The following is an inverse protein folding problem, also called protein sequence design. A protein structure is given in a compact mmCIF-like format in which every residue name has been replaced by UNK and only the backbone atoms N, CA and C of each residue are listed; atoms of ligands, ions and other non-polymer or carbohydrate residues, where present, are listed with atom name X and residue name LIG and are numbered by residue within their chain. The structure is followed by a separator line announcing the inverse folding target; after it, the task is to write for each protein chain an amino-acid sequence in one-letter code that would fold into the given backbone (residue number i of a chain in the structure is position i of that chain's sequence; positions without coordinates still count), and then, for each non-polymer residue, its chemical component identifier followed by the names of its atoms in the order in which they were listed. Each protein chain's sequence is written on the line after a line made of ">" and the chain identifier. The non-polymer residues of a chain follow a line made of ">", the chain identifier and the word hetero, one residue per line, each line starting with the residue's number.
data_IF_151903024813
#
_entry.id   IF_151903024813
#
_cell.length_a   1.000
_cell.length_b   1.000
_cell.length_c   1.000
_cell.angle_alpha   90.00
_cell.angle_beta   90.00
_cell.angle_gamma   90.00
#
_symmetry.space_group_name_H-M   'P 1'
#
loop_
_entity.id
_entity.type
_entity.pdbx_description
1 polymer ?
#
# COMPACT_ATOMS: atom_id res chain seq x y z
N UNK A 1 19.68 19.19 -18.73
CA UNK A 1 18.83 19.40 -17.45
C UNK A 1 17.99 18.24 -17.55
N UNK A 2 17.07 17.75 -18.60
CA UNK A 2 16.17 16.92 -18.57
C UNK A 2 16.65 15.62 -18.63
N UNK A 3 17.81 14.97 -18.89
CA UNK A 3 18.71 13.70 -18.72
C UNK A 3 19.19 13.62 -17.03
N UNK A 4 19.42 14.82 -16.30
CA UNK A 4 19.66 14.96 -15.21
C UNK A 4 18.34 14.40 -13.76
N UNK A 5 17.51 15.18 -14.01
CA UNK A 5 16.04 14.85 -13.72
C UNK A 5 15.58 13.31 -14.35
N UNK A 6 15.81 12.92 -14.94
CA UNK A 6 15.48 11.74 -15.75
C UNK A 6 16.37 10.36 -14.69
N UNK A 7 17.27 10.69 -14.74
CA UNK A 7 18.08 9.66 -13.95
C UNK A 7 18.15 9.81 -12.52
N UNK A 8 17.78 11.47 -12.22
CA UNK A 8 17.67 10.99 -10.58
C UNK A 8 16.00 10.70 -10.24
N UNK A 9 15.02 10.80 -11.17
CA UNK A 9 14.08 10.21 -10.97
C UNK A 9 14.01 8.52 -10.79
N UNK A 10 14.89 8.15 -11.92
CA UNK A 10 14.75 6.60 -11.65
C UNK A 10 16.07 5.91 -10.86
N UNK A 11 16.70 6.68 -10.26
CA UNK A 11 17.68 6.27 -9.08
C UNK A 11 16.72 6.38 -7.93
N UNK A 12 15.88 7.57 -7.98
CA UNK A 12 15.02 7.34 -6.34
C UNK A 12 14.10 6.73 -6.42
N UNK A 13 13.66 6.05 -7.58
CA UNK A 13 12.72 5.00 -7.97
C UNK A 13 13.32 3.43 -7.45
N UNK A 14 14.33 3.37 -7.86
CA UNK A 14 15.42 1.87 -7.62
C UNK A 14 15.50 2.05 -5.92
N UNK A 15 15.76 3.24 -5.52
CA UNK A 15 15.91 3.44 -4.04
C UNK A 15 14.40 2.82 -3.10
N UNK A 16 13.40 3.70 -3.76
CA UNK A 16 12.17 3.14 -3.24
C UNK A 16 11.86 1.68 -3.22
N UNK A 17 12.28 1.10 -4.19
CA UNK A 17 12.06 -0.21 -4.47
C UNK A 17 12.87 -1.42 -3.69
N UNK A 18 14.41 -0.70 -3.74
CA UNK A 18 15.29 -1.53 -2.96
C UNK A 18 15.20 -1.40 -1.46
N UNK A 19 14.52 -0.24 -0.83
CA UNK A 19 14.15 -0.02 0.55
C UNK A 19 12.34 -0.98 1.06
N UNK A 20 12.07 -1.06 -0.12
CA UNK A 20 10.58 -1.68 -0.04
C UNK A 20 11.17 -3.18 -0.15
N UNK A 21 11.76 -4.15 -0.65
CA UNK A 21 12.66 -5.11 -0.73
C UNK A 21 12.86 -5.55 0.41
N UNK A 22 14.33 -4.69 0.73
CA UNK A 22 14.63 -4.86 2.32
C UNK A 22 13.75 -4.85 3.65
N UNK A 23 12.27 -4.28 3.63
CA UNK A 23 11.31 -4.21 4.52
C UNK A 23 10.94 -5.36 4.25
N UNK A 24 10.58 -6.34 3.09
CA UNK A 24 9.66 -7.09 2.50
C UNK A 24 10.89 -8.24 3.20
N UNK A 25 11.83 -8.89 3.39
CA UNK A 25 12.74 -9.39 3.71
C UNK A 25 12.62 -9.83 5.20
N UNK A 26 12.87 -8.85 6.03
CA UNK A 26 12.05 -8.32 7.05
C UNK A 26 11.11 -9.10 7.98
N UNK A 27 9.80 -8.83 7.05
CA UNK A 27 8.48 -9.09 7.69
C UNK A 27 8.09 -10.38 7.47
N UNK A 28 8.60 -11.20 6.63
CA UNK A 28 8.36 -12.94 6.22
C UNK A 28 8.54 -13.98 7.24
N UNK A 29 9.33 -13.19 8.46
CA UNK A 29 10.04 -14.24 9.23
C UNK A 29 8.93 -15.19 10.78
N UNK A 30 7.75 -15.34 10.37
CA UNK A 30 6.98 -15.65 11.05
C UNK A 30 5.90 -16.38 10.61
N UNK A 31 6.09 -17.75 11.41
CA UNK A 31 5.56 -19.00 10.86
C UNK A 31 4.64 -19.35 12.68
N UNK A 32 3.03 -19.06 12.21
CA UNK A 32 2.38 -19.80 13.28
C UNK A 32 1.84 -21.05 13.51
N UNK A 33 1.40 -21.36 14.46
CA UNK A 33 1.43 -23.33 15.02
C UNK A 33 0.25 -23.30 14.58
N UNK A 34 -0.65 -24.15 13.61
CA UNK A 34 -1.33 -25.47 13.60
C UNK A 34 -2.78 -25.04 14.03
N UNK A 35 -3.51 -25.31 13.01
CA UNK A 35 -4.99 -26.03 13.40
C UNK A 35 -5.54 -27.53 12.03
N UNK A 36 -5.89 -29.06 12.65
CA UNK A 36 -5.65 -29.43 11.69
C UNK A 36 -7.55 -29.83 11.85
N UNK A 37 -7.71 -29.12 10.32
CA UNK A 37 -9.38 -29.26 10.00
C UNK A 37 -9.42 -29.92 8.37
N UNK A 38 -10.20 -30.57 7.59
CA UNK A 38 -9.97 -30.83 6.29
C UNK A 38 -11.06 -29.77 5.81
N UNK A 39 -11.18 -29.29 5.60
CA UNK A 39 -12.22 -28.28 5.05
C UNK A 39 -11.88 -27.49 3.91
N UNK A 40 -12.70 -27.45 2.64
CA UNK A 40 -12.29 -26.69 1.62
C UNK A 40 -12.42 -25.43 1.93
N UNK A 41 -12.98 -25.03 3.06
CA UNK A 41 -12.35 -23.30 3.05
C UNK A 41 -10.64 -23.24 3.71
N UNK A 42 -10.48 -24.01 4.83
CA UNK A 42 -8.72 -24.45 5.12
C UNK A 42 -8.12 -24.28 3.83
N UNK A 43 -8.48 -25.19 2.69
CA UNK A 43 -7.33 -25.87 1.77
C UNK A 43 -7.23 -24.64 0.75
N UNK A 44 -8.23 -23.49 0.40
CA UNK A 44 -8.36 -22.49 -0.44
C UNK A 44 -7.11 -21.22 0.54
N UNK A 45 -7.67 -21.14 2.05
CA UNK A 45 -7.13 -20.26 2.92
C UNK A 45 -5.53 -20.57 2.79
N UNK A 46 -4.91 -22.09 2.64
CA UNK A 46 -3.77 -22.53 2.72
C UNK A 46 -3.23 -21.63 1.61
N UNK A 47 -4.01 -22.60 0.72
CA UNK A 47 -2.97 -22.18 -0.76
C UNK A 47 -2.70 -20.69 -0.88
N UNK A 48 -3.65 -19.83 -0.67
CA UNK A 48 -3.62 -18.46 -0.46
C UNK A 48 -2.62 -17.99 0.57
N UNK A 49 -2.28 -18.48 1.40
CA UNK A 49 -1.46 -18.17 2.61
C UNK A 49 -0.41 -18.77 2.03
N UNK A 50 0.14 -19.89 1.51
CA UNK A 50 1.39 -19.52 1.17
C UNK A 50 1.61 -19.03 -0.32
N UNK A 51 0.89 -18.75 -0.96
CA UNK A 51 1.17 -17.76 -2.05
C UNK A 51 1.61 -16.41 -1.72
N UNK A 52 0.74 -15.72 -0.20
CA UNK A 52 1.40 -14.36 0.21
C UNK A 52 2.23 -14.45 0.99
N UNK A 53 2.37 -15.50 1.29
CA UNK A 53 4.32 -15.83 2.51
C UNK A 53 4.89 -15.61 1.22
N UNK A 54 4.86 -15.85 0.04
CA UNK A 54 6.06 -15.47 -1.07
C UNK A 54 6.21 -14.55 -0.89
N UNK A 55 7.23 -13.84 -0.26
CA UNK A 55 8.39 -12.06 -0.72
C UNK A 55 8.12 -11.94 -2.27
N UNK A 56 8.47 -12.84 -3.20
CA UNK A 56 8.23 -12.40 -4.43
C UNK A 56 6.81 -11.52 -5.64
N UNK A 57 5.89 -12.64 -4.04
CA UNK A 57 4.17 -12.03 -4.93
C UNK A 57 3.77 -10.96 -4.33
N UNK A 58 4.52 -10.55 -3.18
CA UNK A 58 4.23 -9.29 -2.69
C UNK A 58 4.91 -7.95 -3.52
N UNK A 59 6.54 -8.20 -3.96
CA UNK A 59 6.82 -7.25 -4.97
C UNK A 59 6.35 -7.49 -6.42
N UNK A 60 5.45 -8.28 -6.68
CA UNK A 60 5.28 -8.60 -8.12
C UNK A 60 3.84 -7.47 -8.13
N UNK A 61 2.99 -7.77 -6.74
CA UNK A 61 2.10 -7.00 -6.86
C UNK A 61 2.28 -5.75 -6.57
N UNK A 62 3.21 -4.99 -6.01
CA UNK A 62 3.49 -3.83 -5.43
C UNK A 62 3.68 -2.78 -6.99
N UNK A 63 4.93 -3.95 -7.76
CA UNK A 63 5.18 -3.13 -9.29
C UNK A 63 4.10 -3.48 -10.31
N UNK A 64 2.50 -4.54 -10.12
CA UNK A 64 1.68 -4.03 -10.43
C UNK A 64 1.11 -2.98 -10.61
N UNK A 65 0.27 -2.92 -9.23
CA UNK A 65 -0.60 -1.90 -8.75
C UNK A 65 0.57 -0.36 -8.47
N UNK A 66 1.71 -0.45 -8.81
CA UNK A 66 1.97 1.19 -8.99
C UNK A 66 2.53 1.48 -10.39
N UNK A 67 3.02 0.58 -11.66
CA UNK A 67 2.26 0.43 -12.76
C UNK A 67 1.25 0.77 -13.15
N UNK A 68 0.09 0.24 -12.55
CA UNK A 68 -0.96 0.20 -12.78
C UNK A 68 -1.60 1.48 -12.48
N UNK A 69 -0.93 2.35 -11.33
CA UNK A 69 -1.74 3.16 -11.03
C UNK A 69 -1.26 4.78 -12.13
N UNK A 70 0.34 4.42 -12.22
CA UNK A 70 0.84 5.40 -12.79
C UNK A 70 0.33 5.55 -14.51
N UNK A 71 -0.29 4.20 -14.80
CA UNK A 71 -0.93 4.30 -16.33
C UNK A 71 -1.90 4.89 -16.68
N UNK A 72 -2.66 4.85 -15.45
CA UNK A 72 -4.27 5.40 -15.14
C UNK A 72 -4.24 6.75 -14.89
N UNK A 73 -3.08 7.49 -14.25
CA UNK A 73 -2.90 8.67 -13.68
C UNK A 73 -2.00 9.06 -15.49
N UNK A 74 -1.31 8.46 -15.84
CA UNK A 74 -0.91 9.60 -17.33
C UNK A 74 -1.57 9.22 -18.61
N UNK A 75 -2.94 8.53 -18.45
CA UNK A 75 -4.10 8.13 -19.52
C UNK A 75 -5.24 9.49 -18.77
N UNK A 76 -5.16 9.98 -17.63
CA UNK A 76 -6.21 10.76 -17.08
C UNK A 76 -5.48 12.46 -17.00
N UNK A 77 -4.30 12.50 -17.12
CA UNK A 77 -3.70 14.24 -17.46
C UNK A 77 -2.97 14.03 -18.39
N UNK A 78 -2.50 13.07 -19.78
CA UNK A 78 -2.07 12.91 -20.51
C UNK A 78 -3.23 13.21 -21.90
N UNK A 79 -2.91 14.07 -23.05
CA UNK A 79 -3.80 14.38 -23.75
C UNK A 79 -4.34 13.31 -24.81
N UNK A 80 -4.51 12.07 -24.35
CA UNK A 80 -4.41 10.80 -25.79
C UNK A 80 -5.92 11.17 -26.01
N UNK A 81 -6.67 11.77 -25.88
CA UNK A 81 -7.62 11.90 -26.56
C UNK A 81 -8.93 11.32 -25.67
N UNK A 82 -8.96 11.20 -23.99
CA UNK A 82 -9.70 10.82 -22.88
C UNK A 82 -10.79 11.71 -22.76
N UNK A 83 -11.90 11.55 -22.72
CA UNK A 83 -13.21 12.59 -22.80
C UNK A 83 -12.44 13.70 -21.25
N UNK A 84 -13.03 14.72 -20.76
CA UNK A 84 -12.72 15.60 -19.75
C UNK A 84 -13.39 14.87 -18.57
N UNK A 85 -14.98 14.65 -19.00
CA UNK A 85 -15.35 13.91 -17.89
C UNK A 85 -14.84 12.30 -17.30
N UNK A 86 -14.54 11.69 -18.09
CA UNK A 86 -13.78 10.07 -18.00
C UNK A 86 -12.25 10.36 -16.80
N UNK A 87 -11.73 11.12 -17.32
CA UNK A 87 -10.23 11.65 -17.03
C UNK A 87 -10.28 12.30 -15.67
N UNK A 88 -11.40 12.90 -15.18
CA UNK A 88 -11.42 13.34 -13.60
C UNK A 88 -12.30 12.02 -12.74
N UNK A 89 -12.97 10.98 -13.54
CA UNK A 89 -13.55 9.91 -12.49
C UNK A 89 -11.99 9.12 -12.56
N UNK A 90 -11.25 8.73 -13.37
CA UNK A 90 -10.41 8.25 -13.44
C UNK A 90 -9.32 8.71 -12.04
N UNK A 91 -8.73 9.58 -12.25
CA UNK A 91 -8.31 10.39 -11.19
C UNK A 91 -8.79 10.04 -9.63
N UNK A 92 -10.20 10.35 -9.64
CA UNK A 92 -10.67 10.30 -8.22
C UNK A 92 -10.66 9.04 -7.86
N UNK A 93 -10.75 7.89 -9.01
CA UNK A 93 -10.27 6.24 -8.64
C UNK A 93 -9.23 6.02 -8.04
N UNK A 94 -8.12 7.10 -8.63
CA UNK A 94 -6.83 6.20 -8.08
C UNK A 94 -6.32 7.09 -7.16
N UNK A 95 -6.89 8.36 -6.55
CA UNK A 95 -6.74 8.76 -5.38
C UNK A 95 -7.50 8.08 -4.26
N UNK A 96 -8.59 7.45 -4.42
CA UNK A 96 -9.12 6.68 -3.37
C UNK A 96 -8.43 5.27 -3.65
N UNK A 97 -7.91 4.68 -4.27
CA UNK A 97 -7.09 3.57 -4.02
C UNK A 97 -5.90 3.86 -3.83
N UNK A 98 -5.36 4.81 -4.08
CA UNK A 98 -3.66 5.26 -3.53
C UNK A 98 -4.28 5.34 -1.57
N UNK A 99 -5.14 6.50 -1.73
CA UNK A 99 -5.54 6.64 -0.25
C UNK A 99 -6.11 5.23 0.79
N UNK A 100 -6.58 4.54 -0.49
CA UNK A 100 -7.27 3.66 0.73
C UNK A 100 -5.91 1.99 1.10
N UNK A 101 -4.72 2.58 0.33
CA UNK A 101 -3.29 1.89 0.21
C UNK A 101 -2.65 2.25 1.70
N UNK A 102 -2.78 3.74 1.62
CA UNK A 102 -1.85 4.36 2.35
C UNK A 102 -2.46 3.45 4.21
N UNK A 103 -3.72 3.95 4.23
CA UNK A 103 -4.91 3.99 5.35
C UNK A 103 -4.53 2.48 5.53
N UNK A 104 -4.32 1.41 4.98
CA UNK A 104 -4.64 -0.29 4.90
C UNK A 104 -2.57 -0.56 5.23
N UNK A 105 -2.22 0.11 4.86
CA UNK A 105 -0.64 0.10 5.29
C UNK A 105 -0.55 1.04 6.65
N UNK A 106 -1.13 1.49 6.80
CA UNK A 106 -0.84 1.87 8.28
C UNK A 106 -1.54 1.41 9.47
N UNK A 107 -2.16 0.78 9.04
CA UNK A 107 -3.05 0.03 9.86
C UNK A 107 -2.64 -1.64 9.91
N UNK A 108 -2.80 -1.80 8.91
CA UNK A 108 -1.88 -3.34 9.21
C UNK A 108 -0.57 -3.24 9.90
N UNK A 109 0.13 -2.24 9.42
CA UNK A 109 1.50 -2.18 10.00
C UNK A 109 1.14 -1.92 11.44
N UNK A 110 1.06 -0.98 11.61
CA UNK A 110 0.49 -0.96 13.32
C UNK A 110 -0.08 -1.98 14.09
N UNK A 111 -1.24 -2.66 13.50
CA UNK A 111 -1.46 -3.78 14.17
C UNK A 111 -1.20 -5.14 14.26
N UNK A 112 0.11 -5.60 13.33
CA UNK A 112 0.65 -6.30 12.99
C UNK A 112 2.28 -6.01 13.48
N UNK A 113 2.93 -4.80 14.27
CA UNK A 113 3.80 -4.43 15.42
C UNK A 113 3.41 -4.53 16.90
N UNK A 114 1.75 -4.24 17.12
CA UNK A 114 1.45 -4.98 18.08
C UNK A 114 1.35 -6.18 18.43
N UNK A 115 0.97 -6.95 17.66
CA UNK A 115 0.48 -8.56 17.66
C UNK A 115 2.13 -8.84 17.78
N UNK A 116 3.03 -8.68 16.89
CA UNK A 116 4.78 -8.79 17.40
C UNK A 116 5.10 -8.85 18.26
N UNK A 117 4.32 -7.87 19.19
CA UNK A 117 5.05 -7.68 20.69
C UNK A 117 3.93 -8.48 21.64
N UNK A 118 3.15 -9.74 20.99
CA UNK A 118 2.74 -10.13 22.11
C UNK A 118 1.22 -9.90 22.26
N UNK A 119 0.84 -8.47 22.42
CA UNK A 119 -0.12 -7.70 22.68
C UNK A 119 -1.80 -8.67 22.00
N UNK A 120 -2.85 -8.59 22.35
CA UNK A 120 -4.14 -9.35 21.85
C UNK A 120 -4.90 -8.39 20.18
N UNK A 121 -5.51 -9.13 20.05
CA UNK A 121 -6.16 -8.43 18.67
C UNK A 121 -6.72 -6.97 19.06
N UNK A 122 -7.19 -6.82 20.43
CA UNK A 122 -8.21 -5.26 20.68
C UNK A 122 -7.21 -4.64 20.75
N UNK A 123 -5.96 -4.74 21.32
CA UNK A 123 -4.70 -3.92 21.25
C UNK A 123 -4.07 -3.68 19.67
N UNK A 124 -4.20 -4.14 18.85
CA UNK A 124 -3.58 -4.14 17.92
C UNK A 124 -4.37 -3.73 16.41
N UNK A 125 -5.85 -3.94 17.07
CA UNK A 125 -6.64 -2.40 16.22
C UNK A 125 -6.67 -1.66 16.94
N UNK A 126 -6.94 -1.33 17.84
CA UNK A 126 -6.43 0.30 18.84
C UNK A 126 -5.64 1.20 18.32
N UNK A 127 -4.35 0.03 18.39
CA UNK A 127 -3.18 0.75 17.62
C UNK A 127 -3.07 1.30 16.00
N UNK A 128 -3.79 0.33 15.34
CA UNK A 128 -4.14 0.33 13.87
C UNK A 128 -5.19 1.93 13.98
N UNK A 129 -5.72 2.08 14.50
CA UNK A 129 -7.02 2.79 14.72
C UNK A 129 -6.29 4.24 14.85
N UNK A 130 -5.66 4.32 16.12
CA UNK A 130 -4.69 5.70 16.45
C UNK A 130 -4.00 6.14 15.62
N UNK A 131 -3.36 4.84 15.12
CA UNK A 131 -2.06 5.08 13.93
C UNK A 131 -2.63 6.17 12.87
N UNK A 132 -3.77 5.10 12.35
CA UNK A 132 -4.36 6.09 10.85
C UNK A 132 -5.19 7.33 11.30
N UNK A 133 -6.11 7.51 12.62
CA UNK A 133 -6.44 8.79 13.12
C UNK A 133 -5.21 9.70 13.02
N UNK A 134 -3.82 9.41 13.60
CA UNK A 134 -3.23 10.60 13.26
C UNK A 134 -2.72 10.92 12.06
N UNK A 135 -2.32 9.97 10.77
CA UNK A 135 -1.83 10.45 9.68
C UNK A 135 -3.38 11.01 9.57
N UNK A 136 -4.41 10.82 9.52
CA UNK A 136 -5.73 11.67 9.04
C UNK A 136 -5.64 13.24 9.39
N UNK A 137 -5.35 13.38 11.13
CA UNK A 137 -5.48 14.91 11.78
C UNK A 137 -4.07 15.95 11.10
N UNK A 138 -2.57 14.63 10.53
CA UNK A 138 -1.38 15.38 9.81
C UNK A 138 -2.20 15.72 8.85
N UNK A 139 -2.74 15.14 7.84
CA UNK A 139 -3.52 15.53 6.60
C UNK A 139 -3.96 16.69 6.73
N UNK A 140 -5.67 16.64 7.31
CA UNK A 140 -6.13 17.99 7.90
C UNK A 140 -5.31 19.43 8.30
N UNK A 141 -4.06 19.14 9.14
CA UNK A 141 -3.31 19.59 9.93
C UNK A 141 -2.38 20.75 8.40
N UNK A 142 -1.92 19.98 7.51
CA UNK A 142 -1.63 20.21 6.09
C UNK A 142 -2.13 21.04 5.33
N UNK A 143 -3.82 20.46 5.02
CA UNK A 143 -4.47 21.08 4.44
C UNK A 143 -4.87 22.38 5.03
N UNK A 144 -5.11 22.56 6.37
CA UNK A 144 -5.24 23.97 6.90
C UNK A 144 -4.52 24.98 6.94
N UNK A 145 -2.87 24.43 6.94
CA UNK A 145 -1.59 25.23 6.58
C UNK A 145 -1.17 25.83 5.61
N UNK A 146 -1.70 24.79 4.38
CA UNK A 146 -1.53 24.94 2.83
C UNK A 146 -2.24 25.98 2.95
N UNK A 147 -3.72 25.52 2.86
CA UNK A 147 -5.15 26.07 2.17
C UNK A 147 -5.07 25.62 0.63
N UNK A 148 -5.49 24.04 0.87
CA UNK A 148 -6.11 23.92 -0.04
C UNK A 148 -7.24 23.55 0.20
N UNK A 149 -8.24 24.13 -0.63
CA UNK A 149 -9.50 24.32 -0.75
C UNK A 149 -10.24 23.30 -1.64
N UNK A 150 -10.58 22.13 -1.63
CA UNK A 150 -10.93 20.89 -2.12
C UNK A 150 -11.71 20.98 -3.71
#
# INVERSE_FOLDING_TARGET
>A
MVSLTLLSTALMGLLVVATFVAVARIGAQRTAPGADEQDRYAAVTETLSDIAGTPVVWAIGFLVISVGVGAVTLLAVGSFGVPEALAGTLLSIVYAAVGLLLVGFVFLGAYFAARGRGLGNAHGVAAGSFATGLVFLVVIAVQLLVGIVG
#
